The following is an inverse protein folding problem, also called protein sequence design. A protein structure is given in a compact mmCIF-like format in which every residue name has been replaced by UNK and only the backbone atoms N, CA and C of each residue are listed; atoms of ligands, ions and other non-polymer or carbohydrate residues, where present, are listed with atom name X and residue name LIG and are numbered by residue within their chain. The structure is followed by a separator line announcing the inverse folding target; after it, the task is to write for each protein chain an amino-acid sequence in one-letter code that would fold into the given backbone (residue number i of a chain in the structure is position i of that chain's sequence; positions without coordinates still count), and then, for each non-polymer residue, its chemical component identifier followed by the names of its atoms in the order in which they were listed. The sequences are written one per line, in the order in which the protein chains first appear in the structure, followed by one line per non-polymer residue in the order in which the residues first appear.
data_IF_987397023126
#
_entry.id   IF_987397023126
#
_cell.length_a   1.000
_cell.length_b   1.000
_cell.length_c   1.000
_cell.angle_alpha   90.00
_cell.angle_beta   90.00
_cell.angle_gamma   90.00
#
_symmetry.space_group_name_H-M   'P 1'
#
loop_
_entity.id
_entity.type
_entity.pdbx_description
1 polymer ?
#
# COMPACT_ATOMS: atom_id res chain seq x y z
N UNK A 1 6.54 -0.20 2.60
CA UNK A 1 7.80 0.04 1.89
C UNK A 1 8.86 0.16 2.95
N UNK A 2 10.00 -1.04 2.50
CA UNK A 2 11.56 -0.90 3.61
C UNK A 2 12.66 0.05 2.68
N UNK A 3 13.13 1.07 3.02
CA UNK A 3 13.85 2.02 2.02
C UNK A 3 15.39 2.39 2.96
N UNK A 4 16.41 2.67 2.24
CA UNK A 4 17.78 2.75 2.85
C UNK A 4 18.15 1.27 3.19
N UNK A 5 19.47 1.55 2.62
CA UNK A 5 21.49 0.35 2.77
C UNK A 5 21.28 -0.47 3.64
N UNK A 6 20.64 -0.15 5.14
CA UNK A 6 20.54 -0.53 6.41
C UNK A 6 19.76 -1.72 6.46
N UNK A 7 18.62 -2.14 5.51
CA UNK A 7 18.05 -3.15 5.49
C UNK A 7 19.14 -4.22 5.11
N UNK A 8 18.60 -5.83 4.85
CA UNK A 8 19.27 -6.62 3.78
C UNK A 8 18.45 -7.10 3.01
N UNK A 9 19.27 -7.12 1.97
CA UNK A 9 19.04 -6.90 0.17
C UNK A 9 17.80 -7.37 0.09
N UNK A 10 16.84 -8.58 0.76
CA UNK A 10 15.84 -9.25 0.41
C UNK A 10 14.51 -7.49 0.51
N UNK A 11 15.01 -6.63 1.81
CA UNK A 11 13.77 -5.71 1.93
C UNK A 11 14.39 -4.75 1.45
N UNK A 12 15.66 -4.47 1.08
CA UNK A 12 16.22 -2.90 0.83
C UNK A 12 15.49 -2.61 -0.61
N UNK A 13 14.59 -1.35 -0.04
CA UNK A 13 14.31 -0.58 -1.22
C UNK A 13 12.90 -1.44 -1.48
N UNK A 14 12.19 -2.31 -1.18
CA UNK A 14 11.56 -2.91 -1.15
C UNK A 14 9.96 -2.58 -1.09
N UNK A 15 8.81 -2.84 -1.90
CA UNK A 15 7.49 -2.82 -1.00
C UNK A 15 7.15 -4.10 -1.18
N UNK A 16 6.09 -4.12 -0.32
CA UNK A 16 5.63 -5.32 0.10
C UNK A 16 3.78 -4.97 0.09
N UNK A 17 2.62 -6.00 -0.60
CA UNK A 17 1.32 -5.97 0.27
C UNK A 17 1.33 -6.99 1.61
N UNK A 18 1.27 -6.65 2.44
CA UNK A 18 0.19 -7.32 3.71
C UNK A 18 -0.84 -7.46 3.95
N UNK A 19 -1.65 -8.33 3.56
CA UNK A 19 -2.70 -9.13 4.39
C UNK A 19 -2.85 -9.03 5.79
N UNK A 20 -3.79 -8.13 6.21
CA UNK A 20 -3.70 -8.35 7.94
C UNK A 20 -4.70 -9.09 8.27
N UNK A 21 -4.87 -9.48 9.65
CA UNK A 21 -5.71 -10.06 9.91
C UNK A 21 -7.21 -9.60 10.63
N UNK A 22 -8.20 -9.89 10.45
CA UNK A 22 -9.36 -10.02 10.76
C UNK A 22 -9.72 -8.91 12.09
N UNK A 23 -9.57 -7.30 12.07
CA UNK A 23 -10.38 -6.19 12.98
C UNK A 23 -8.64 -5.82 13.23
N UNK A 24 -7.70 -6.66 12.67
CA UNK A 24 -6.21 -6.12 12.67
C UNK A 24 -6.09 -4.34 12.62
N UNK A 25 -5.53 -3.39 13.23
CA UNK A 25 -5.92 -1.62 13.01
C UNK A 25 -4.39 -1.77 12.17
N UNK A 26 -4.08 -0.05 11.44
CA UNK A 26 -2.71 0.11 10.84
C UNK A 26 -1.83 0.45 11.98
N UNK A 27 -2.21 1.12 13.17
CA UNK A 27 -1.59 1.56 14.58
C UNK A 27 -0.51 0.20 14.77
N UNK A 28 -1.72 -1.47 15.22
CA UNK A 28 -1.00 -2.24 15.36
C UNK A 28 -0.05 -3.06 14.37
N UNK A 29 -0.10 -2.69 13.10
CA UNK A 29 0.48 -3.08 12.23
C UNK A 29 2.28 -2.34 12.63
N UNK A 30 2.21 -0.93 12.35
CA UNK A 30 2.83 -0.44 12.46
C UNK A 30 4.25 -0.42 14.55
N UNK A 31 2.93 -1.12 15.22
CA UNK A 31 4.11 -1.16 16.42
C UNK A 31 4.81 -2.86 16.17
N UNK A 32 4.03 -3.54 15.57
CA UNK A 32 4.73 -4.59 15.12
C UNK A 32 5.88 -4.95 14.62
N UNK A 33 5.65 -3.88 13.50
CA UNK A 33 7.11 -3.35 12.54
C UNK A 33 8.00 -2.62 12.84
N UNK A 34 7.98 -1.76 14.08
CA UNK A 34 9.15 -1.31 15.42
C UNK A 34 9.45 -2.16 16.29
N UNK A 35 8.83 -2.85 16.69
CA UNK A 35 9.43 -4.37 17.61
C UNK A 35 9.73 -5.19 16.53
N UNK A 36 9.66 -5.47 15.13
CA UNK A 36 10.57 -6.24 14.25
C UNK A 36 11.97 -5.38 14.17
N UNK A 37 11.84 -4.46 13.84
CA UNK A 37 12.86 -3.10 13.07
C UNK A 37 13.35 -1.94 14.15
N UNK A 38 13.63 -2.28 15.45
CA UNK A 38 13.64 -1.30 16.35
C UNK A 38 14.65 0.56 16.12
N UNK A 39 15.40 -0.04 15.22
CA UNK A 39 15.90 0.94 14.79
C UNK A 39 15.38 1.75 13.25
N UNK A 40 14.38 1.32 12.89
CA UNK A 40 13.66 1.56 11.83
C UNK A 40 12.97 3.43 11.95
N UNK A 41 13.44 4.30 11.17
CA UNK A 41 12.27 5.38 11.44
C UNK A 41 10.98 5.16 10.60
N UNK A 42 9.84 5.04 11.29
CA UNK A 42 8.50 5.23 10.63
C UNK A 42 7.98 6.57 9.89
N UNK A 43 8.13 6.51 8.80
CA UNK A 43 7.42 7.61 7.87
C UNK A 43 6.59 7.82 7.62
N UNK A 44 5.53 8.95 7.83
CA UNK A 44 4.45 9.26 7.25
C UNK A 44 3.81 8.64 6.33
N UNK A 45 2.83 8.54 5.88
CA UNK A 45 2.18 7.80 4.42
C UNK A 45 2.06 9.03 3.14
N UNK A 46 2.25 10.22 4.32
CA UNK A 46 2.17 11.53 2.79
C UNK A 46 3.96 12.14 2.84
N UNK A 47 4.86 11.49 3.19
CA UNK A 47 6.51 11.82 2.63
C UNK A 47 6.42 10.93 1.55
N UNK A 48 6.77 12.02 0.65
CA UNK A 48 7.47 10.80 -0.80
C UNK A 48 8.99 10.23 -0.49
N UNK A 49 9.00 8.96 -0.97
CA UNK A 49 10.02 8.34 -0.77
C UNK A 49 11.16 8.88 -1.97
N UNK A 50 11.57 9.87 -1.38
CA UNK A 50 13.12 10.49 -2.35
C UNK A 50 14.40 9.49 -2.02
N UNK A 51 14.90 9.50 -3.17
CA UNK A 51 16.34 8.84 -3.72
C UNK A 51 17.26 9.11 -2.21
N UNK A 52 17.31 10.04 -1.20
CA UNK A 52 18.32 10.56 -0.38
C UNK A 52 17.26 9.07 1.20
N UNK A 53 16.27 8.99 1.07
CA UNK A 53 15.87 7.27 1.91
C UNK A 53 16.25 6.41 1.37
N UNK A 54 16.13 6.24 0.10
CA UNK A 54 17.10 4.86 -0.36
C UNK A 54 18.58 4.78 -0.36
N UNK A 55 19.21 5.67 -0.41
CA UNK A 55 20.71 5.56 -0.82
C UNK A 55 21.23 6.00 1.14
N UNK A 56 20.56 6.35 1.57
CA UNK A 56 20.91 6.37 3.32
C UNK A 56 21.24 5.13 3.45
N UNK A 57 22.37 5.37 4.96
CA UNK A 57 22.25 3.78 5.52
C UNK A 57 21.40 3.89 7.00
N UNK A 58 20.57 4.50 6.86
CA UNK A 58 19.66 4.25 7.96
C UNK A 58 18.24 3.31 7.55
N UNK A 59 17.41 2.63 8.16
CA UNK A 59 16.15 2.05 7.78
C UNK A 59 14.89 3.12 8.16
N UNK A 60 14.10 2.78 7.53
CA UNK A 60 13.20 3.58 6.85
C UNK A 60 12.05 3.07 6.41
N UNK A 61 10.67 3.02 7.04
CA UNK A 61 9.85 1.84 7.14
C UNK A 61 8.15 3.18 6.64
N UNK A 62 7.55 2.68 5.51
CA UNK A 62 6.73 3.51 5.29
C UNK A 62 5.48 2.55 5.64
N UNK A 63 4.17 2.85 5.87
CA UNK A 63 3.02 1.69 6.10
C UNK A 63 1.68 2.65 5.90
N UNK A 64 0.97 2.16 5.00
CA UNK A 64 0.06 2.54 4.55
C UNK A 64 -1.32 1.36 4.15
N UNK A 65 -2.20 2.31 4.51
CA UNK A 65 -3.80 0.88 4.06
C UNK A 65 -3.60 1.02 2.37
N UNK A 66 -4.05 0.18 1.62
CA UNK A 66 -4.02 0.49 0.18
C UNK A 66 -5.46 -0.46 0.45
N UNK A 67 -6.61 -0.50 -0.77
CA UNK A 67 -7.69 -0.92 -1.02
C UNK A 67 -7.37 -1.87 -2.81
N UNK A 68 -7.95 -3.30 -2.15
CA UNK A 68 -8.17 -4.12 -3.44
C UNK A 68 -8.56 -3.69 -4.76
N UNK A 69 -8.26 -3.92 -6.11
CA UNK A 69 -8.70 -3.90 -7.29
C UNK A 69 -8.90 -4.92 -7.51
N UNK A 70 -10.56 -5.36 -7.70
CA UNK A 70 -11.10 -6.54 -8.01
C UNK A 70 -11.14 -6.23 -9.48
N UNK A 71 -11.07 -6.95 -10.54
CA UNK A 71 -11.11 -6.94 -11.68
C UNK A 71 -12.65 -8.27 -12.10
N UNK A 72 -13.26 -7.86 -12.58
CA UNK A 72 -14.56 -9.08 -13.29
C UNK A 72 -13.69 -10.21 -13.61
N UNK A 73 -14.43 -11.24 -13.03
CA UNK A 73 -13.68 -12.67 -13.05
C UNK A 73 -14.07 -13.46 -14.36
N UNK A 74 -13.33 -13.84 -15.53
CA UNK A 74 -13.98 -14.28 -16.79
C UNK A 74 -15.25 -15.54 -16.29
N UNK A 75 -14.67 -16.17 -15.24
CA UNK A 75 -15.90 -17.45 -14.77
C UNK A 75 -17.33 -16.96 -14.17
N UNK A 76 -17.66 -15.47 -14.04
CA UNK A 76 -18.74 -14.73 -13.66
C UNK A 76 -19.29 -14.64 -14.76
N UNK A 77 -18.92 -13.88 -15.91
CA UNK A 77 -19.50 -13.54 -16.91
C UNK A 77 -20.58 -14.01 -17.75
N UNK A 78 -22.02 -13.41 -17.68
CA UNK A 78 -23.36 -13.84 -17.94
C UNK A 78 -23.71 -14.60 -16.89
N UNK A 79 -23.35 -14.30 -15.78
CA UNK A 79 -23.99 -15.50 -14.89
C UNK A 79 -24.48 -14.91 -13.49
N UNK A 80 -25.60 -15.27 -13.26
CA UNK A 80 -26.33 -14.59 -12.03
C UNK A 80 -25.69 -15.60 -10.39
N UNK A 81 -24.74 -14.69 -10.25
CA UNK A 81 -23.98 -14.97 -8.95
C UNK A 81 -24.15 -14.15 -7.77
N UNK A 82 -24.30 -15.02 -6.42
CA UNK A 82 -25.03 -14.50 -5.31
C UNK A 82 -23.89 -13.38 -5.02
N UNK A 83 -24.21 -12.09 -4.32
CA UNK A 83 -23.72 -10.90 -3.79
C UNK A 83 -22.80 -11.41 -2.73
N UNK A 84 -22.91 -12.48 -1.99
CA UNK A 84 -21.97 -12.89 -0.94
C UNK A 84 -20.81 -14.02 -1.80
N UNK A 85 -21.00 -13.99 -2.50
CA UNK A 85 -19.30 -14.87 -3.70
C UNK A 85 -18.92 -13.87 -3.68
N UNK A 86 -19.54 -12.73 -4.58
CA UNK A 86 -18.86 -11.46 -5.18
C UNK A 86 -17.73 -10.67 -4.57
N UNK A 87 -18.43 -10.16 -3.20
CA UNK A 87 -17.83 -9.64 -1.90
C UNK A 87 -16.78 -10.20 -1.64
N UNK A 88 -16.43 -11.92 -1.69
CA UNK A 88 -15.65 -12.74 -1.21
C UNK A 88 -14.49 -12.26 -2.28
N UNK A 89 -14.77 -12.76 -3.48
CA UNK A 89 -14.04 -11.90 -4.57
C UNK A 89 -13.14 -10.70 -4.63
N UNK A 90 -14.36 -9.98 -4.11
CA UNK A 90 -13.73 -8.21 -3.78
C UNK A 90 -12.46 -7.70 -3.21
N UNK A 91 -11.71 -9.01 -2.40
CA UNK A 91 -10.86 -8.77 -1.34
C UNK A 91 -9.84 -10.13 -1.07
N UNK A 92 -10.57 -11.45 -2.06
CA UNK A 92 -9.96 -12.16 -1.98
C UNK A 92 -9.47 -12.54 -3.90
N UNK A 93 -8.40 -13.45 -3.65
CA UNK A 93 -7.88 -13.72 -5.03
C UNK A 93 -7.85 -12.60 -5.94
N UNK A 94 -6.83 -11.26 -5.30
CA UNK A 94 -6.42 -9.71 -6.04
C UNK A 94 -4.93 -9.99 -5.61
N UNK A 95 -4.42 -9.36 -6.89
CA UNK A 95 -3.21 -8.92 -7.10
C UNK A 95 -2.99 -7.38 -7.33
N UNK A 96 -3.75 -6.90 -7.43
CA UNK A 96 -4.24 -5.29 -7.97
C UNK A 96 -4.39 -4.56 -6.74
N UNK A 97 -3.81 -3.70 -6.22
CA UNK A 97 -4.41 -2.16 -4.83
C UNK A 97 -4.05 -1.31 -5.66
N UNK A 98 -4.75 -0.17 -4.40
CA UNK A 98 -4.40 1.21 -5.24
C UNK A 98 -4.33 2.05 -3.79
N UNK A 99 -3.60 3.15 -3.56
CA UNK A 99 -3.87 3.96 -2.73
C UNK A 99 -3.80 5.39 -3.47
N UNK A 100 -5.12 5.86 -2.49
CA UNK A 100 -5.13 7.56 -2.99
C UNK A 100 -4.91 8.43 -2.27
N UNK A 101 -3.72 9.09 -2.50
CA UNK A 101 -2.94 9.93 -1.42
C UNK A 101 -3.65 11.20 -2.38
N UNK A 102 -3.89 12.33 -0.64
CA UNK A 102 -4.43 13.80 -0.68
C UNK A 102 -3.04 14.71 -0.43
N UNK A 103 -3.34 15.68 -1.73
CA UNK A 103 -2.17 16.66 -0.94
C UNK A 103 -2.70 18.14 -1.24
N UNK A 104 -1.81 18.87 -0.27
CA UNK A 104 -1.91 20.55 -0.81
C UNK A 104 -1.49 20.87 -1.78
N UNK A 105 -1.52 21.35 -2.78
CA UNK A 105 -0.06 22.28 -3.95
C UNK A 105 -0.10 23.97 -3.55
N UNK A 106 1.42 23.67 -3.38
CA UNK A 106 1.24 25.23 -2.62
C UNK A 106 0.62 26.63 -3.29
N UNK A 107 0.12 25.87 -4.62
CA UNK A 107 -0.96 27.42 -5.06
C UNK A 107 -2.31 27.24 -4.83
N UNK A 108 -2.53 26.17 -4.17
CA UNK A 108 -3.69 25.93 -3.83
C UNK A 108 -4.37 26.30 -2.37
N UNK A 109 -2.95 26.50 -1.53
CA UNK A 109 -3.38 27.11 0.01
C UNK A 109 -4.29 28.03 0.11
N UNK A 110 -4.63 29.07 -1.06
CA UNK A 110 -5.20 30.25 -1.34
C UNK A 110 -6.75 29.92 -1.80
N UNK A 111 -6.91 28.92 -2.08
CA UNK A 111 -7.98 28.42 -2.52
C UNK A 111 -9.71 28.56 -1.30
N UNK A 112 -10.62 29.22 -1.68
CA UNK A 112 -11.77 29.39 -0.91
C UNK A 112 -12.85 28.58 -0.94
N UNK A 113 -12.42 27.47 -1.50
CA UNK A 113 -13.16 25.80 -1.06
C UNK A 113 -12.32 24.82 -0.61
N UNK A 114 -12.73 24.31 0.33
CA UNK A 114 -12.02 23.30 1.12
C UNK A 114 -12.09 21.98 -0.24
N UNK A 115 -12.81 21.90 -0.76
CA UNK A 115 -12.36 20.75 -1.70
C UNK A 115 -11.29 21.05 -2.69
N UNK A 116 -11.30 22.01 -2.91
CA UNK A 116 -10.46 22.65 -4.21
C UNK A 116 -9.26 23.10 -3.99
N UNK A 117 -8.86 22.78 -2.59
CA UNK A 117 -7.28 23.03 -1.55
C UNK A 117 -6.34 21.34 -2.15
N UNK A 118 -7.14 20.52 -2.36
CA UNK A 118 -6.37 19.21 -2.17
C UNK A 118 -6.50 18.39 -3.85
N UNK A 119 -5.13 18.11 -3.92
CA UNK A 119 -4.66 18.00 -5.20
C UNK A 119 -4.86 15.97 -4.93
N UNK A 120 -4.94 15.07 -5.82
CA UNK A 120 -4.99 13.34 -5.39
C UNK A 120 -3.97 12.83 -6.85
N UNK A 121 -3.31 12.04 -5.90
CA UNK A 121 -2.17 11.31 -6.58
C UNK A 121 -2.84 10.11 -6.60
N UNK A 122 -3.00 8.82 -7.22
CA UNK A 122 -2.97 7.64 -6.99
C UNK A 122 -2.05 6.73 -7.94
N UNK A 123 -2.07 5.52 -6.98
CA UNK A 123 -0.48 5.17 -6.77
C UNK A 123 -1.70 3.32 -6.89
N UNK A 124 -0.87 2.76 -8.28
CA UNK A 124 -1.00 1.36 -8.49
C UNK A 124 -0.47 0.23 -7.69
N UNK A 125 -0.24 -0.89 -7.33
CA UNK A 125 0.67 -1.79 -6.78
C UNK A 125 0.21 -3.15 -7.35
N UNK A 126 1.20 -4.00 -8.00
CA UNK A 126 0.91 -5.58 -8.39
C UNK A 126 1.69 -6.23 -7.67
N UNK A 127 1.08 -6.85 -6.80
CA UNK A 127 1.87 -8.57 -6.46
C UNK A 127 1.82 -9.38 -6.87
N UNK A 128 3.84 -9.76 -7.13
CA UNK A 128 4.14 -11.02 -7.62
C UNK A 128 3.24 -12.26 -7.64
N UNK A 129 2.25 -12.78 -6.76
CA UNK A 129 1.41 -13.46 -6.34
C UNK A 129 0.20 -13.12 -5.94
N UNK A 130 -0.90 -13.57 -5.95
CA UNK A 130 -1.93 -13.62 -5.45
C UNK A 130 -2.51 -13.31 -4.25
N UNK A 131 -3.15 -13.36 -3.09
CA UNK A 131 -3.40 -13.07 -2.36
C UNK A 131 -5.32 -13.83 -1.80
N UNK A 132 -5.20 -14.52 -0.57
CA UNK A 132 -4.22 -14.66 0.35
C UNK A 132 -3.08 -15.95 -0.69
N UNK A 133 -2.03 -15.96 0.12
CA UNK A 133 -0.80 -16.94 -0.07
C UNK A 133 -0.54 -17.67 0.77
N UNK A 134 0.64 -18.67 0.69
CA UNK A 134 1.56 -19.26 1.73
C UNK A 134 1.83 -18.41 2.42
N UNK A 135 2.26 -17.13 2.29
CA UNK A 135 2.64 -16.07 3.25
C UNK A 135 1.62 -14.62 3.50
N UNK A 136 1.47 -13.88 4.60
CA UNK A 136 0.78 -13.43 4.58
C UNK A 136 0.94 -11.60 4.14
N UNK A 137 2.55 -11.52 3.36
CA UNK A 137 2.92 -10.14 2.65
C UNK A 137 3.48 -10.86 1.06
N UNK A 138 3.68 -9.91 0.32
CA UNK A 138 3.88 -10.50 -0.83
C UNK A 138 4.58 -9.42 -1.61
N UNK A 139 6.15 -9.43 -2.33
CA UNK A 139 6.56 -8.49 -2.94
C UNK A 139 5.49 -7.69 -4.37
N UNK A 140 5.12 -6.41 -3.87
CA UNK A 140 4.69 -5.44 -4.76
C UNK A 140 5.40 -4.77 -5.72
N UNK A 141 5.03 -4.63 -6.88
CA UNK A 141 5.81 -3.94 -7.92
C UNK A 141 4.81 -2.21 -8.17
N UNK A 142 5.40 -0.94 -7.98
CA UNK A 142 4.33 0.21 -8.12
C UNK A 142 4.83 0.48 -9.28
N UNK A 143 3.12 0.81 -10.15
CA UNK A 143 3.10 1.69 -11.17
C UNK A 143 2.34 2.71 -10.87
N UNK A 144 3.05 3.60 -11.05
CA UNK A 144 2.15 5.47 -11.14
C UNK A 144 1.72 5.38 -12.41
N UNK A 145 0.11 6.11 -12.24
CA UNK A 145 -0.21 6.05 -13.94
C UNK A 145 -0.53 7.77 -13.80
#
# INVERSE_FOLDING_TARGET
GCYGMGFHDFLQNQVFVYRSEPGQRLGDVREKLQTIFPHAILLDPTVNIEDHHRRSTSQYVQVQVVQPISDEKAKFKNRNIPEAILQYYRSNEIRRFTYTRLFVHEDDRDATSDIAKFSTERYEFSTAFVLPNTTRWVPAGSSTK
#
